data_IF_485575575069
#
_entry.id   IF_485575575069
#
_cell.length_a   1.000
_cell.length_b   1.000
_cell.length_c   1.000
_cell.angle_alpha   90.00
_cell.angle_beta   90.00
_cell.angle_gamma   90.00
#
_symmetry.space_group_name_H-M   'P 1'
#
loop_
_entity.id
_entity.type
_entity.pdbx_description
1 polymer ?
#
# COMPACT_ATOMS: atom_id res chain seq x y z
N UNK A 1 -6.18 -2.53 10.61
CA UNK A 1 -5.24 -1.46 9.67
C UNK A 1 -5.73 -2.18 8.30
N UNK A 2 -5.22 -1.70 7.30
CA UNK A 2 -4.69 -2.63 6.05
C UNK A 2 -3.36 -2.90 5.78
N UNK A 3 -3.26 -3.80 4.76
CA UNK A 3 -2.38 -4.50 5.04
C UNK A 3 -1.56 -4.83 3.36
N UNK A 4 -0.55 -5.05 3.39
CA UNK A 4 0.21 -5.05 2.19
C UNK A 4 1.40 -6.57 2.31
N UNK A 5 1.18 -7.19 1.62
CA UNK A 5 1.69 -8.61 1.33
C UNK A 5 3.24 -8.20 1.01
N UNK A 6 4.09 -8.58 1.28
CA UNK A 6 5.56 -8.75 0.57
C UNK A 6 5.75 -9.93 -0.47
N UNK A 7 5.81 -9.87 -1.55
CA UNK A 7 5.98 -11.54 -2.40
C UNK A 7 7.29 -11.10 -3.03
N UNK A 8 7.84 -12.54 -3.72
CA UNK A 8 8.92 -12.56 -4.25
C UNK A 8 9.90 -14.05 -4.32
N UNK A 9 10.42 -13.90 -5.62
CA UNK A 9 10.82 -15.58 -5.28
C UNK A 9 12.24 -15.83 -4.92
N UNK A 10 12.79 -16.69 -4.12
CA UNK A 10 13.86 -16.40 -3.40
C UNK A 10 14.87 -15.68 -3.86
N UNK A 11 15.69 -15.38 -2.68
CA UNK A 11 16.89 -14.71 -3.21
C UNK A 11 16.71 -13.64 -3.57
N UNK A 12 15.77 -12.89 -3.60
CA UNK A 12 15.40 -11.50 -4.39
C UNK A 12 15.65 -10.10 -3.45
N UNK A 13 16.11 -10.55 -2.66
CA UNK A 13 16.30 -9.52 -1.23
C UNK A 13 15.06 -9.21 -0.31
N UNK A 14 14.04 -10.10 -1.03
CA UNK A 14 12.86 -9.70 -0.02
C UNK A 14 12.87 -10.00 1.30
N UNK A 15 13.73 -10.74 1.79
CA UNK A 15 13.87 -10.98 3.83
C UNK A 15 14.63 -9.72 3.98
N UNK A 16 15.61 -8.97 3.37
CA UNK A 16 16.50 -7.98 3.60
C UNK A 16 15.59 -6.78 3.72
N UNK A 17 15.09 -6.39 2.68
CA UNK A 17 13.91 -5.15 2.76
C UNK A 17 13.10 -5.41 3.74
N UNK A 18 12.24 -6.62 4.09
CA UNK A 18 11.67 -6.85 5.34
C UNK A 18 12.09 -6.58 6.27
N UNK A 19 13.36 -7.05 6.69
CA UNK A 19 14.29 -6.80 7.98
C UNK A 19 14.19 -5.08 8.23
N UNK A 20 14.74 -4.37 7.26
CA UNK A 20 15.01 -3.22 6.69
C UNK A 20 13.49 -2.23 7.19
N UNK A 21 12.30 -2.72 6.80
CA UNK A 21 11.16 -2.22 7.37
C UNK A 21 10.81 -2.13 8.79
N UNK A 22 11.23 -3.37 9.21
CA UNK A 22 11.06 -4.05 10.57
C UNK A 22 11.98 -3.10 11.47
N UNK A 23 13.08 -3.37 11.43
CA UNK A 23 14.11 -2.14 11.85
C UNK A 23 13.76 -1.04 11.68
N UNK A 24 13.39 -0.07 10.81
CA UNK A 24 12.95 1.37 10.82
C UNK A 24 12.09 1.59 11.66
N UNK A 25 10.69 0.93 11.86
CA UNK A 25 9.58 0.29 12.31
C UNK A 25 9.92 0.73 13.82
N UNK A 26 10.86 -0.08 14.54
CA UNK A 26 11.36 -0.58 15.80
C UNK A 26 11.88 0.83 15.84
N UNK A 27 13.17 1.26 15.40
CA UNK A 27 13.44 2.63 15.49
C UNK A 27 13.12 4.16 15.83
N UNK A 28 11.71 3.86 15.04
CA UNK A 28 10.81 4.67 15.43
C UNK A 28 9.86 4.57 16.69
N UNK A 29 9.82 3.38 16.83
CA UNK A 29 8.62 2.46 18.40
C UNK A 29 9.63 2.95 19.37
N UNK A 30 11.05 3.14 19.60
CA UNK A 30 11.86 3.88 20.39
C UNK A 30 11.41 5.23 21.07
N UNK A 31 10.55 5.78 20.05
CA UNK A 31 9.96 7.21 20.21
C UNK A 31 8.46 7.00 20.64
N UNK A 32 8.07 5.73 20.27
CA UNK A 32 6.54 5.89 20.80
C UNK A 32 5.92 4.70 21.48
N UNK A 33 5.46 4.54 22.89
CA UNK A 33 5.11 3.14 23.28
C UNK A 33 3.84 2.44 22.71
N UNK A 34 3.94 1.21 22.34
CA UNK A 34 2.70 0.74 22.45
C UNK A 34 2.81 -0.17 20.41
N UNK A 35 3.95 -0.34 20.26
CA UNK A 35 4.27 -1.44 18.86
C UNK A 35 4.51 -2.95 19.47
N UNK A 36 3.27 -3.72 18.74
CA UNK A 36 3.75 -4.92 18.87
C UNK A 36 3.74 -5.63 17.63
N UNK A 37 5.21 -6.18 17.86
CA UNK A 37 5.65 -6.70 16.85
C UNK A 37 5.68 -8.05 16.68
N UNK A 38 4.57 -8.59 15.87
CA UNK A 38 4.58 -9.93 15.28
C UNK A 38 5.70 -10.64 14.33
N UNK A 39 5.88 -11.71 14.77
CA UNK A 39 6.83 -12.46 13.32
C UNK A 39 6.02 -12.23 12.19
N UNK A 40 6.59 -11.80 11.21
CA UNK A 40 6.33 -11.29 9.80
C UNK A 40 5.28 -10.28 9.77
N UNK A 41 5.56 -9.63 10.56
CA UNK A 41 4.12 -8.65 10.35
C UNK A 41 5.54 -7.44 10.67
N UNK A 42 5.00 -5.70 10.01
CA UNK A 42 5.80 -4.67 10.63
C UNK A 42 4.88 -3.68 10.52
N UNK A 43 4.78 -2.84 11.53
CA UNK A 43 3.64 -1.85 11.38
C UNK A 43 4.47 -0.65 11.33
N UNK A 44 4.62 0.12 10.26
CA UNK A 44 5.46 1.64 9.61
C UNK A 44 5.04 2.75 9.44
N UNK A 45 5.53 3.48 9.96
CA UNK A 45 4.83 5.19 10.09
C UNK A 45 4.74 5.10 8.56
N UNK A 46 4.21 5.86 7.80
CA UNK A 46 3.97 6.55 6.94
C UNK A 46 4.49 8.01 6.34
N UNK A 47 5.97 7.99 5.92
CA UNK A 47 6.39 9.38 5.91
C UNK A 47 5.90 10.07 5.15
N UNK A 48 5.50 12.15 5.87
CA UNK A 48 4.82 12.89 5.33
C UNK A 48 5.26 14.01 5.86
N UNK A 49 6.17 15.18 4.96
CA UNK A 49 7.15 16.17 5.41
C UNK A 49 5.95 16.89 6.21
N UNK A 50 4.84 17.26 5.63
CA UNK A 50 3.61 18.15 5.67
C UNK A 50 3.99 17.82 7.33
N UNK A 51 3.35 16.97 7.98
CA UNK A 51 3.01 16.72 9.27
C UNK A 51 4.27 17.47 10.24
N UNK A 52 5.63 16.92 9.82
CA UNK A 52 6.25 17.91 10.68
C UNK A 52 6.36 19.51 10.50
N UNK A 53 6.09 19.81 9.31
CA UNK A 53 6.00 21.69 8.91
C UNK A 53 4.36 22.09 9.61
N UNK A 54 3.52 21.32 9.98
CA UNK A 54 2.23 21.36 10.48
C UNK A 54 2.48 21.35 12.48
N UNK A 55 3.22 20.71 12.35
CA UNK A 55 3.80 20.31 13.66
C UNK A 55 4.69 21.80 14.45
N UNK A 56 5.58 22.17 13.78
CA UNK A 56 6.30 23.51 13.48
C UNK A 56 5.58 24.47 13.46
N UNK A 57 4.84 24.83 12.70
CA UNK A 57 3.58 26.03 12.51
C UNK A 57 2.75 25.88 13.55
N UNK A 58 2.04 25.08 14.20
CA UNK A 58 1.54 25.04 15.84
C UNK A 58 2.19 24.81 17.03
N UNK A 59 3.62 24.82 17.02
CA UNK A 59 4.68 24.53 18.18
C UNK A 59 4.02 23.22 19.00
N UNK A 60 3.47 21.95 18.12
CA UNK A 60 2.90 21.26 18.96
C UNK A 60 3.93 20.46 19.59
N UNK A 61 3.28 19.55 20.87
CA UNK A 61 4.28 18.68 21.71
C UNK A 61 4.77 17.42 21.25
N UNK A 62 3.55 16.99 20.32
CA UNK A 62 3.15 15.72 19.88
C UNK A 62 3.32 15.60 18.19
N UNK A 63 3.77 14.50 17.85
CA UNK A 63 3.55 14.15 16.11
C UNK A 63 3.29 13.00 16.20
N UNK A 64 2.01 12.72 15.55
CA UNK A 64 1.26 11.43 15.89
C UNK A 64 1.17 11.11 13.61
N UNK A 65 2.04 10.54 13.06
CA UNK A 65 1.93 9.73 11.85
C UNK A 65 0.76 8.77 11.40
N UNK A 66 0.42 8.44 10.04
CA UNK A 66 -0.21 7.73 9.99
C UNK A 66 0.50 6.02 9.87
N UNK A 67 0.07 4.68 10.08
CA UNK A 67 0.50 3.71 9.73
C UNK A 67 -0.21 3.08 8.91
N UNK A 68 0.63 1.84 8.17
CA UNK A 68 0.92 0.77 7.39
C UNK A 68 1.24 -0.36 7.63
N UNK A 69 0.77 -1.71 7.84
CA UNK A 69 0.77 -2.89 8.00
C UNK A 69 1.65 -3.51 6.65
N UNK A 70 3.23 -4.34 7.18
CA UNK A 70 3.80 -5.20 5.98
C UNK A 70 3.36 -6.31 6.53
N UNK A 71 3.09 -7.26 5.86
CA UNK A 71 3.49 -8.81 6.26
C UNK A 71 4.80 -9.47 5.36
N UNK A 72 5.60 -9.88 5.72
CA UNK A 72 6.76 -10.61 5.31
C UNK A 72 5.67 -12.08 4.46
N UNK A 73 5.72 -12.42 3.52
CA UNK A 73 4.95 -13.82 3.00
C UNK A 73 6.40 -14.82 2.69
N UNK A 74 6.05 -15.84 2.96
CA UNK A 74 7.49 -16.51 2.81
C UNK A 74 7.21 -16.67 1.22
N UNK A 75 8.42 -16.81 0.41
CA UNK A 75 8.83 -16.72 -0.86
C UNK A 75 7.70 -18.69 -1.70
N UNK A 76 7.75 -17.64 -2.97
CA UNK A 76 6.58 -18.65 -3.79
C UNK A 76 7.77 -19.36 -4.59
N UNK A 77 7.53 -21.11 -4.70
CA UNK A 77 8.21 -21.87 -5.15
C UNK A 77 7.40 -22.15 -6.28
N UNK A 78 7.76 -22.48 -7.92
CA UNK A 78 7.07 -22.94 -9.10
C UNK A 78 5.99 -23.86 -8.85
N UNK A 79 4.65 -24.05 -8.95
CA UNK A 79 4.02 -25.57 -8.80
C UNK A 79 2.92 -25.02 -7.38
N UNK A 80 3.17 -23.84 -6.55
CA UNK A 80 2.48 -23.78 -5.27
C UNK A 80 1.07 -23.92 -5.74
N UNK A 81 -0.11 -23.62 -6.67
CA UNK A 81 -1.09 -23.51 -7.11
C UNK A 81 -1.59 -24.99 -7.16
N UNK A 82 -0.50 -26.16 -7.66
CA UNK A 82 -0.89 -27.34 -7.77
C UNK A 82 -0.69 -28.14 -6.64
N UNK A 83 0.25 -27.88 -5.13
CA UNK A 83 1.35 -28.62 -4.70
C UNK A 83 0.44 -28.48 -3.22
N UNK A 84 0.80 -29.70 -2.46
CA UNK A 84 0.33 -29.58 -1.17
C UNK A 84 1.96 -29.10 -0.39
N UNK A 85 0.88 -28.43 0.67
CA UNK A 85 1.66 -27.75 1.44
C UNK A 85 2.40 -26.43 1.94
N UNK A 86 3.56 -26.23 1.66
CA UNK A 86 3.83 -24.83 1.59
C UNK A 86 3.34 -23.92 0.42
N UNK A 87 2.71 -24.21 -0.76
CA UNK A 87 1.91 -23.06 -1.58
C UNK A 87 0.74 -23.03 -1.28
N UNK A 88 -0.20 -24.10 -0.49
CA UNK A 88 -0.93 -23.32 -0.47
C UNK A 88 -1.21 -22.35 0.88
N UNK A 89 -0.18 -22.71 1.66
CA UNK A 89 0.34 -21.70 2.72
C UNK A 89 0.50 -19.78 2.05
N UNK A 90 1.12 -20.27 1.82
CA UNK A 90 1.76 -19.22 0.49
C UNK A 90 0.44 -17.78 0.10
N UNK A 91 -0.44 -18.81 -0.69
CA UNK A 91 -1.90 -18.54 -0.98
C UNK A 91 -2.51 -17.84 0.23
N UNK A 92 -2.92 -18.64 1.14
CA UNK A 92 -3.80 -17.90 2.22
C UNK A 92 -3.45 -16.93 2.80
N UNK A 93 -2.06 -16.87 2.78
CA UNK A 93 -1.29 -15.43 3.81
C UNK A 93 -1.74 -14.20 2.38
N UNK A 94 -1.45 -14.65 1.31
CA UNK A 94 -1.76 -13.51 0.38
C UNK A 94 -3.06 -12.96 0.37
N UNK A 95 -3.94 -14.07 0.86
CA UNK A 95 -5.86 -13.63 0.90
C UNK A 95 -5.90 -13.00 2.17
N UNK A 96 -5.29 -12.73 3.07
CA UNK A 96 -5.46 -11.96 4.15
C UNK A 96 -4.47 -10.66 4.14
N UNK A 97 -4.30 -10.16 2.99
CA UNK A 97 -3.53 -8.71 3.14
C UNK A 97 -4.39 -7.93 1.73
N UNK A 98 -4.56 -6.96 1.69
CA UNK A 98 -5.24 -5.78 0.99
C UNK A 98 -4.64 -5.65 -0.04
N UNK A 99 -3.09 -5.67 0.11
CA UNK A 99 -2.39 -5.07 -1.47
C UNK A 99 -1.49 -6.09 -1.60
N UNK A 100 -0.38 -6.15 -2.57
CA UNK A 100 0.80 -7.19 -2.70
C UNK A 100 1.92 -5.99 -3.20
N UNK A 101 3.40 -5.97 -2.88
CA UNK A 101 4.29 -5.61 -2.86
C UNK A 101 5.01 -6.44 -3.21
N UNK A 102 5.34 -6.69 -4.74
CA UNK A 102 6.11 -8.14 -5.58
C UNK A 102 8.02 -7.54 -5.82
N UNK A 103 8.12 -8.06 -4.69
CA UNK A 103 9.83 -7.71 -4.81
C UNK A 103 10.34 -8.57 -5.87
N UNK A 104 10.95 -8.00 -7.12
CA UNK A 104 11.40 -8.26 -8.37
C UNK A 104 13.44 -8.11 -8.57
N UNK A 105 13.62 -8.93 -8.56
CA UNK A 105 15.39 -8.69 -8.63
C UNK A 105 16.05 -7.97 -10.12
N UNK A 106 16.07 -6.97 -10.20
CA UNK A 106 16.70 -6.58 -11.12
C UNK A 106 18.40 -5.48 -10.94
N UNK A 107 19.41 -6.79 -10.50
CA UNK A 107 20.80 -6.75 -10.32
C UNK A 107 21.38 -7.76 -10.69
N UNK A 108 22.70 -7.90 -11.22
CA UNK A 108 23.57 -9.09 -11.24
C UNK A 108 24.12 -9.26 -9.90
N UNK A 109 24.50 -10.20 -9.21
CA UNK A 109 25.48 -10.54 -8.22
C UNK A 109 25.44 -12.35 -8.29
N UNK A 110 27.19 -12.51 -8.33
CA UNK A 110 27.69 -13.90 -8.35
C UNK A 110 27.27 -14.73 -7.35
N UNK A 111 27.72 -14.01 -6.61
CA UNK A 111 27.16 -14.72 -5.02
C UNK A 111 26.12 -15.14 -4.64
N UNK A 112 25.02 -14.67 -5.34
CA UNK A 112 23.74 -14.79 -4.83
C UNK A 112 22.76 -15.90 -5.73
N UNK A 113 22.70 -17.31 -5.96
CA UNK A 113 22.11 -18.11 -6.53
C UNK A 113 20.78 -17.65 -6.67
N UNK A 114 20.60 -17.26 -8.34
CA UNK A 114 19.48 -16.89 -8.29
C UNK A 114 18.24 -18.59 -9.16
N UNK A 115 17.11 -18.64 -8.39
CA UNK A 115 16.51 -19.97 -8.71
C UNK A 115 16.31 -20.59 -9.75
N UNK A 116 16.03 -19.58 -11.33
CA UNK A 116 15.94 -19.59 -12.91
C UNK A 116 17.27 -20.05 -13.41
N UNK A 117 17.97 -19.79 -12.77
CA UNK A 117 19.75 -19.83 -13.39
C UNK A 117 20.43 -18.34 -13.83
N UNK A 118 19.48 -17.04 -13.98
CA UNK A 118 19.77 -16.33 -14.38
C UNK A 118 18.73 -15.45 -14.12
N UNK A 119 18.89 -13.81 -14.43
CA UNK A 119 18.34 -12.85 -14.23
C UNK A 119 17.14 -12.68 -14.98
N UNK A 120 15.84 -12.16 -14.88
CA UNK A 120 15.15 -11.90 -15.22
C UNK A 120 13.40 -11.53 -15.00
N UNK A 121 13.48 -10.37 -14.93
CA UNK A 121 12.38 -9.47 -14.38
C UNK A 121 11.12 -9.72 -14.22
N UNK A 122 10.70 -9.72 -15.70
CA UNK A 122 9.38 -9.84 -16.62
C UNK A 122 9.40 -11.71 -16.44
N UNK A 123 10.29 -12.70 -16.41
CA UNK A 123 9.94 -13.82 -16.48
C UNK A 123 9.53 -14.41 -14.81
N UNK A 124 10.25 -12.76 -13.90
CA UNK A 124 10.09 -13.81 -12.54
C UNK A 124 9.14 -13.24 -12.01
N UNK A 125 8.74 -11.74 -12.51
CA UNK A 125 7.05 -11.52 -12.30
C UNK A 125 6.30 -12.38 -12.79
N UNK A 126 5.91 -12.79 -13.44
CA UNK A 126 4.99 -13.75 -15.01
C UNK A 126 4.71 -15.15 -13.58
N UNK A 127 5.95 -15.56 -13.17
CA UNK A 127 6.22 -16.42 -12.35
C UNK A 127 4.88 -16.33 -10.95
N UNK A 128 4.87 -15.65 -10.61
CA UNK A 128 4.04 -15.25 -9.44
C UNK A 128 2.55 -14.90 -10.23
N UNK A 129 2.72 -14.06 -10.54
CA UNK A 129 0.97 -13.75 -11.23
C UNK A 129 0.32 -14.87 -12.10
N UNK A 130 0.95 -15.84 -12.81
CA UNK A 130 0.60 -16.83 -13.34
C UNK A 130 0.39 -17.86 -11.77
N UNK A 131 0.87 -17.97 -11.05
CA UNK A 131 0.43 -18.73 -10.00
C UNK A 131 -0.75 -18.14 -8.90
N UNK A 132 -1.06 -16.65 -8.97
CA UNK A 132 -1.95 -16.56 -8.41
C UNK A 132 -3.18 -16.51 -9.49
N UNK A 133 -2.74 -15.64 -10.90
CA UNK A 133 -4.20 -16.69 -12.25
C UNK A 133 -4.39 -18.02 -11.70
N UNK A 134 -4.09 -18.95 -11.38
CA UNK A 134 -4.36 -20.55 -11.48
C UNK A 134 -4.95 -20.90 -10.51
N UNK A 135 -4.52 -20.47 -9.04
CA UNK A 135 -5.33 -20.28 -8.27
C UNK A 135 -6.67 -20.01 -7.77
N UNK A 136 -6.74 -18.42 -8.55
CA UNK A 136 -8.27 -17.92 -8.84
C UNK A 136 -9.24 -18.56 -9.68
N UNK A 137 -8.32 -18.89 -11.07
CA UNK A 137 -9.21 -19.58 -12.12
C UNK A 137 -9.66 -20.80 -11.24
N UNK A 138 -9.05 -22.09 -10.72
CA UNK A 138 -9.50 -22.81 -10.28
C UNK A 138 -10.67 -22.78 -8.81
N UNK A 139 -10.03 -21.91 -8.45
CA UNK A 139 -11.61 -21.21 -7.23
C UNK A 139 -12.74 -20.59 -8.03
N UNK A 140 -12.76 -19.62 -9.00
CA UNK A 140 -13.86 -19.21 -9.87
C UNK A 140 -14.75 -20.39 -10.46
N UNK A 141 -14.02 -21.57 -11.11
CA UNK A 141 -14.64 -22.54 -12.03
C UNK A 141 -15.58 -23.31 -10.91
N UNK A 142 -14.52 -23.75 -9.72
CA UNK A 142 -15.83 -24.37 -8.65
C UNK A 142 -16.76 -23.64 -7.80
N UNK A 143 -16.30 -21.94 -7.93
CA UNK A 143 -18.18 -21.05 -7.31
C UNK A 143 -18.94 -21.13 -8.24
N UNK A 144 -18.30 -21.61 -10.00
CA UNK A 144 -19.50 -21.12 -11.25
C UNK A 144 -20.11 -22.37 -11.08
N UNK A 145 -19.65 -23.69 -10.86
CA UNK A 145 -20.01 -25.24 -11.18
C UNK A 145 -21.35 -24.98 -9.74
N UNK A 146 -21.13 -24.51 -8.73
CA UNK A 146 -22.01 -24.31 -7.41
C UNK A 146 -22.94 -23.34 -7.96
N UNK A 147 -22.90 -22.58 -8.86
CA UNK A 147 -23.98 -21.51 -9.03
C UNK A 147 -24.78 -21.96 -10.30
N UNK A 148 -24.14 -22.77 -11.09
CA UNK A 148 -25.64 -23.63 -12.26
C UNK A 148 -26.44 -23.80 -11.87
N UNK A 149 -26.58 -24.28 -11.16
CA UNK A 149 -28.02 -24.78 -10.56
C UNK A 149 -29.30 -24.04 -9.58
N UNK A 150 -28.52 -22.87 -9.29
CA UNK A 150 -28.92 -21.35 -8.08
C UNK A 150 -29.27 -20.84 -9.52
N UNK A 151 -28.12 -20.31 -10.29
CA UNK A 151 -29.01 -19.17 -11.48
C UNK A 151 -29.93 -19.17 -12.13
N UNK A 152 -30.68 -20.73 -12.21
CA UNK A 152 -31.94 -21.18 -12.39
C UNK A 152 -32.91 -20.37 -12.14
N UNK A 153 -33.40 -19.93 -10.73
CA UNK A 153 -33.94 -19.74 -9.78
C UNK A 153 -33.64 -18.43 -8.83
N UNK A 154 -32.46 -17.83 -9.20
CA UNK A 154 -32.03 -16.77 -8.30
C UNK A 154 -31.31 -15.95 -9.26
N UNK A 155 -32.18 -14.44 -9.18
CA UNK A 155 -31.55 -13.19 -9.99
C UNK A 155 -30.09 -13.33 -9.51
N UNK A 156 -29.88 -12.92 -8.34
CA UNK A 156 -28.59 -12.42 -7.78
C UNK A 156 -27.44 -13.57 -7.87
N UNK A 157 -27.60 -15.47 -8.20
CA UNK A 157 -27.03 -16.11 -8.56
C UNK A 157 -26.61 -15.86 -10.33
N UNK A 158 -27.80 -15.29 -10.82
CA UNK A 158 -27.62 -15.50 -11.93
C UNK A 158 -26.31 -13.91 -12.61
N UNK A 159 -26.33 -13.26 -11.48
CA UNK A 159 -25.89 -12.06 -11.90
C UNK A 159 -24.00 -12.24 -11.27
N UNK A 160 -23.88 -13.11 -10.43
CA UNK A 160 -22.89 -13.29 -9.79
C UNK A 160 -21.96 -14.25 -10.99
N UNK A 161 -22.49 -15.28 -11.60
CA UNK A 161 -22.58 -16.17 -12.37
C UNK A 161 -21.90 -15.03 -13.43
N UNK A 162 -22.47 -14.23 -14.10
CA UNK A 162 -22.05 -13.58 -14.93
C UNK A 162 -20.80 -12.90 -14.64
N UNK A 163 -20.83 -12.34 -14.03
CA UNK A 163 -19.62 -11.85 -13.46
C UNK A 163 -18.14 -12.51 -13.24
N UNK A 164 -18.53 -13.61 -12.68
CA UNK A 164 -17.68 -14.90 -12.82
C UNK A 164 -17.26 -15.40 -13.99
N UNK A 165 -17.96 -15.42 -14.69
CA UNK A 165 -17.76 -15.94 -16.51
C UNK A 165 -16.94 -14.72 -17.05
N UNK A 166 -16.68 -13.41 -17.05
CA UNK A 166 -15.76 -12.65 -17.46
C UNK A 166 -14.51 -12.71 -16.46
N UNK A 167 -14.56 -12.73 -15.41
CA UNK A 167 -13.19 -12.77 -14.78
C UNK A 167 -12.55 -14.07 -14.91
N UNK A 168 -13.36 -15.71 -14.98
CA UNK A 168 -12.98 -16.64 -15.67
C UNK A 168 -12.40 -16.18 -16.80
N UNK A 169 -12.84 -15.60 -18.10
CA UNK A 169 -11.88 -15.24 -19.27
C UNK A 169 -10.67 -14.44 -19.36
N UNK A 170 -10.91 -13.68 -18.62
CA UNK A 170 -9.66 -12.79 -18.00
C UNK A 170 -8.60 -13.88 -17.89
N UNK A 171 -8.72 -14.58 -16.56
CA UNK A 171 -7.67 -15.01 -15.85
C UNK A 171 -6.95 -16.82 -17.06
N UNK A 172 -8.13 -17.11 -17.80
CA UNK A 172 -8.00 -17.71 -18.74
C UNK A 172 -6.92 -17.26 -19.82
N UNK A 173 -7.04 -16.31 -20.24
CA UNK A 173 -6.30 -15.28 -21.26
C UNK A 173 -4.74 -14.90 -20.67
N UNK A 174 -4.64 -14.96 -19.55
CA UNK A 174 -3.48 -14.90 -18.46
C UNK A 174 -3.60 -14.19 -18.34
N UNK A 175 -4.65 -13.00 -17.95
CA UNK A 175 -4.95 -11.63 -17.15
C UNK A 175 -5.03 -11.87 -15.75
N UNK A 176 -5.94 -10.64 -14.83
CA UNK A 176 -5.86 -10.68 -13.62
C UNK A 176 -7.10 -10.03 -13.28
N UNK A 177 -7.80 -10.79 -12.01
CA UNK A 177 -9.02 -10.02 -11.61
C UNK A 177 -9.65 -8.99 -12.07
N UNK A 178 -8.27 -8.26 -11.42
CA UNK A 178 -8.36 -6.47 -11.49
C UNK A 178 -8.57 -5.94 -12.36
N UNK A 179 -8.11 -6.42 -13.79
CA UNK A 179 -8.72 -5.85 -15.45
C UNK A 179 -9.28 -5.88 -15.55
N UNK A 180 -10.71 -6.89 -14.82
CA UNK A 180 -11.96 -6.69 -15.41
C UNK A 180 -12.87 -5.45 -14.66
N UNK A 181 -13.35 -4.73 -16.04
CA UNK A 181 -14.56 -3.67 -15.61
C UNK A 181 -15.60 -4.11 -14.76
N UNK A 182 -15.88 -3.55 -13.56
CA UNK A 182 -16.77 -4.18 -12.93
C UNK A 182 -18.04 -2.80 -12.37
N UNK A 183 -18.59 -3.27 -12.27
CA UNK A 183 -19.28 -1.62 -11.60
C UNK A 183 -19.11 -2.26 -9.98
N UNK A 184 -19.77 -0.88 -8.77
CA UNK A 184 -19.50 -1.33 -7.86
C UNK A 184 -20.23 -2.27 -6.88
N UNK A 185 -21.33 -2.06 -7.79
CA UNK A 185 -22.23 -3.57 -7.43
C UNK A 185 -21.80 -5.19 -7.97
N UNK A 186 -21.27 -5.12 -8.94
CA UNK A 186 -20.59 -6.39 -9.61
C UNK A 186 -19.22 -6.55 -8.76
N UNK A 187 -18.42 -5.94 -8.32
CA UNK A 187 -17.51 -5.73 -7.28
C UNK A 187 -17.68 -6.46 -5.77
N UNK A 188 -18.85 -5.84 -5.25
CA UNK A 188 -19.50 -6.82 -4.22
C UNK A 188 -19.82 -7.71 -4.14
N UNK A 189 -20.11 -8.44 -5.60
CA UNK A 189 -20.40 -9.82 -5.47
C UNK A 189 -18.95 -10.84 -5.77
N UNK A 190 -17.90 -10.23 -5.52
CA UNK A 190 -16.44 -10.81 -6.13
C UNK A 190 -16.12 -10.88 -4.08
N UNK A 191 -16.23 -9.67 -3.73
CA UNK A 191 -15.81 -9.23 -2.42
C UNK A 191 -15.36 -10.74 -1.55
N UNK A 192 -16.79 -11.42 -1.06
CA UNK A 192 -16.52 -12.58 -0.57
C UNK A 192 -15.58 -13.97 -0.96
N UNK A 193 -15.11 -13.79 -2.56
CA UNK A 193 -14.24 -14.91 -3.01
C UNK A 193 -12.62 -14.86 -2.65
N UNK A 194 -12.32 -13.46 -2.27
CA UNK A 194 -10.97 -12.92 -1.81
C UNK A 194 -10.00 -13.32 -3.10
N UNK A 195 -10.43 -12.73 -4.24
CA UNK A 195 -9.44 -13.34 -5.38
C UNK A 195 -8.18 -12.99 -5.05
N UNK A 196 -7.11 -13.48 -5.47
CA UNK A 196 -5.84 -12.81 -4.75
C UNK A 196 -5.65 -11.81 -6.34
N UNK A 197 -5.65 -12.11 -7.42
CA UNK A 197 -5.32 -11.39 -8.57
C UNK A 197 -6.33 -10.12 -9.01
N UNK A 198 -7.24 -9.97 -7.79
CA UNK A 198 -8.11 -8.50 -7.91
C UNK A 198 -7.03 -7.81 -6.78
N UNK A 199 -6.57 -7.96 -6.04
CA UNK A 199 -5.67 -7.30 -5.28
C UNK A 199 -5.18 -6.37 -5.81
N UNK A 200 -4.34 -5.32 -5.42
CA UNK A 200 -3.78 -3.85 -6.25
C UNK A 200 -2.20 -4.36 -5.82
N UNK A 201 -1.44 -4.39 -6.69
CA UNK A 201 -0.37 -4.54 -6.95
C UNK A 201 1.07 -4.06 -7.46
N UNK A 202 2.18 -3.90 -6.72
CA UNK A 202 3.19 -2.87 -6.93
C UNK A 202 4.56 -3.52 -7.17
N UNK A 203 5.09 -3.33 -8.09
CA UNK A 203 6.75 -3.82 -8.44
C UNK A 203 7.64 -3.35 -7.63
N UNK A 204 8.12 -3.80 -6.72
CA UNK A 204 9.68 -3.18 -5.94
C UNK A 204 10.70 -3.61 -7.09
N UNK A 205 11.30 -2.68 -8.16
CA UNK A 205 12.64 -2.97 -8.34
C UNK A 205 13.94 -3.13 -8.00
N UNK A 206 14.23 -4.44 -6.86
CA UNK A 206 15.74 -4.20 -6.22
C UNK A 206 16.97 -4.60 -7.28
N UNK A 207 17.53 -3.11 -7.18
CA UNK A 207 18.85 -2.62 -8.09
C UNK A 207 19.92 -3.09 -7.08
N UNK A 208 21.26 -2.83 -7.42
CA UNK A 208 21.89 -2.74 -6.58
C UNK A 208 22.38 -1.55 -6.09
N UNK A 209 23.28 -1.03 -5.69
CA UNK A 209 23.65 0.05 -5.51
C UNK A 209 24.13 1.58 -6.73
N UNK A 210 24.81 1.14 -7.47
CA UNK A 210 25.27 1.65 -8.75
C UNK A 210 24.10 1.93 -9.23
N UNK A 211 22.75 1.79 -9.76
CA UNK A 211 21.40 1.61 -10.35
C UNK A 211 20.33 2.36 -9.91
N UNK A 212 20.63 2.94 -8.24
CA UNK A 212 19.73 3.06 -7.55
C UNK A 212 19.29 4.41 -8.12
N UNK A 213 20.34 5.31 -8.61
CA UNK A 213 19.59 6.63 -9.19
C UNK A 213 19.23 6.66 -10.23
N UNK A 214 20.10 5.87 -11.28
CA UNK A 214 19.42 5.93 -12.55
C UNK A 214 18.39 4.78 -13.07
N UNK A 215 18.14 3.81 -12.42
CA UNK A 215 18.06 2.42 -12.97
C UNK A 215 18.88 1.61 -14.42
N UNK A 216 18.64 0.54 -14.07
CA UNK A 216 18.90 -0.05 -15.69
C UNK A 216 18.00 -0.81 -16.39
N UNK A 217 18.50 -1.73 -17.42
CA UNK A 217 17.95 -1.89 -18.46
C UNK A 217 16.71 -3.41 -18.15
N UNK A 218 16.88 -3.75 -16.68
CA UNK A 218 15.80 -4.78 -16.07
C UNK A 218 15.21 -3.81 -15.11
N UNK A 219 15.20 -2.92 -15.09
CA UNK A 219 14.21 -1.94 -14.42
C UNK A 219 12.88 -1.32 -15.74
N UNK A 220 14.11 -0.87 -16.67
CA UNK A 220 13.00 -1.17 -18.12
C UNK A 220 11.66 -1.83 -18.47
N UNK A 221 12.19 -3.17 -18.09
CA UNK A 221 11.83 -4.92 -18.58
C UNK A 221 10.31 -4.83 -17.66
N UNK A 222 10.60 -4.64 -16.37
CA UNK A 222 10.05 -4.53 -15.23
C UNK A 222 8.68 -3.48 -15.04
N UNK A 223 8.83 -2.30 -15.78
CA UNK A 223 8.21 -0.79 -16.00
C UNK A 223 7.77 -1.73 -16.77
N UNK A 224 7.55 -2.07 -18.09
CA UNK A 224 6.77 -2.73 -19.45
C UNK A 224 5.53 -3.60 -19.16
N UNK A 225 6.03 -4.52 -18.11
CA UNK A 225 5.27 -5.80 -17.88
C UNK A 225 4.10 -5.15 -16.98
N UNK A 226 4.72 -4.42 -16.11
CA UNK A 226 3.80 -3.44 -15.10
C UNK A 226 2.98 -2.35 -15.49
N UNK A 227 3.52 -1.21 -16.42
CA UNK A 227 2.53 -0.77 -17.24
C UNK A 227 1.41 -1.75 -17.97
N UNK A 228 1.20 -2.70 -18.46
CA UNK A 228 0.76 -3.93 -19.22
C UNK A 228 -0.64 -4.16 -17.75
N UNK A 229 -0.12 -4.16 -16.81
CA UNK A 229 -1.14 -4.97 -15.72
C UNK A 229 -1.65 -3.02 -14.81
N UNK A 230 -1.51 -2.14 -15.41
CA UNK A 230 -1.93 -0.89 -14.72
C UNK A 230 -1.13 -0.86 -13.62
N UNK A 231 -0.33 -1.72 -13.34
CA UNK A 231 1.01 -1.41 -11.79
C UNK A 231 1.43 -0.45 -11.54
N UNK A 232 2.48 -0.01 -11.14
CA UNK A 232 3.53 1.37 -10.65
C UNK A 232 4.49 0.04 -10.08
N UNK A 233 5.48 0.80 -10.31
CA UNK A 233 6.97 0.70 -9.72
C UNK A 233 7.59 0.86 -9.10
N UNK A 234 8.38 0.54 -8.05
CA UNK A 234 8.98 1.72 -7.27
C UNK A 234 10.81 0.82 -6.85
N UNK A 235 11.95 1.77 -7.68
CA UNK A 235 13.00 1.53 -7.26
C UNK A 235 13.50 1.34 -6.09
N UNK A 236 13.88 0.20 -5.27
CA UNK A 236 14.61 0.36 -4.25
C UNK A 236 16.17 -1.00 -4.31
N UNK A 237 16.73 -0.53 -3.54
CA UNK A 237 18.27 -1.20 -3.18
C UNK A 237 17.72 -1.75 -2.18
N UNK A 238 17.42 -3.34 -1.68
CA UNK A 238 17.07 -3.68 -0.09
C UNK A 238 18.84 -4.05 0.38
N UNK A 239 19.56 -4.02 -0.20
CA UNK A 239 20.90 -3.63 0.54
C UNK A 239 21.32 -2.34 1.30
N UNK A 240 21.28 -0.90 0.24
CA UNK A 240 21.16 0.26 1.13
C UNK A 240 20.76 0.62 1.74
N UNK A 241 19.24 -0.16 1.81
CA UNK A 241 18.14 0.47 2.66
C UNK A 241 18.60 -0.43 4.38
N UNK A 242 19.29 -1.80 4.55
CA UNK A 242 19.88 -2.37 5.46
C UNK A 242 20.45 -1.28 6.00
N UNK A 243 21.80 -0.60 5.22
CA UNK A 243 22.85 -0.19 5.39
C UNK A 243 22.71 0.87 6.14
N UNK A 244 21.57 1.88 5.54
CA UNK A 244 21.16 3.01 6.12
C UNK A 244 20.51 3.10 7.80
N UNK A 245 19.62 1.23 7.71
CA UNK A 245 19.49 1.59 9.33
C UNK A 245 20.61 1.91 10.39
N UNK A 246 21.75 1.55 9.83
CA UNK A 246 23.13 1.01 10.74
C UNK A 246 23.72 2.30 11.18
N UNK A 247 22.91 3.61 9.87
CA UNK A 247 23.63 4.96 10.12
C UNK A 247 23.01 5.88 10.99
N UNK A 248 24.35 6.75 11.72
CA UNK A 248 23.32 7.64 12.02
C UNK A 248 22.28 8.53 11.74
N UNK A 249 21.27 9.04 12.28
CA UNK A 249 19.88 10.01 11.26
C UNK A 249 20.98 11.01 10.38
N UNK A 250 21.47 11.82 11.12
CA UNK A 250 22.09 13.15 10.55
C UNK A 250 23.25 12.64 9.33
N UNK A 251 23.79 11.69 9.03
CA UNK A 251 24.41 10.69 7.91
C UNK A 251 23.70 10.10 7.13
N UNK A 252 22.29 9.96 7.12
CA UNK A 252 21.74 9.02 5.96
C UNK A 252 21.47 9.85 4.93
N UNK A 253 21.02 11.46 4.96
CA UNK A 253 20.86 12.12 3.96
C UNK A 253 22.22 12.43 3.25
N UNK A 254 23.33 12.76 3.66
CA UNK A 254 24.43 12.86 3.15
C UNK A 254 24.81 11.65 2.63
N UNK A 255 24.69 10.39 2.84
CA UNK A 255 25.13 9.15 2.32
C UNK A 255 23.94 8.79 0.92
N UNK A 256 22.73 9.48 1.02
CA UNK A 256 21.68 9.30 -0.39
C UNK A 256 22.05 10.13 -1.31
N UNK A 257 22.47 10.92 -0.54
CA UNK A 257 23.18 12.41 -1.77
C UNK A 257 24.18 11.83 -2.61
N UNK A 258 25.26 10.97 -2.07
CA UNK A 258 26.19 10.32 -2.70
C UNK A 258 25.60 9.94 -3.47
N UNK A 259 25.06 8.84 -3.05
CA UNK A 259 24.44 8.00 -4.70
C UNK A 259 23.24 8.55 -5.51
N UNK A 260 23.31 9.81 -5.54
CA UNK A 260 22.34 10.89 -6.82
C UNK A 260 20.56 10.28 -6.07
N UNK A 261 20.32 10.63 -4.86
CA UNK A 261 18.93 10.01 -4.34
C UNK A 261 18.59 11.01 -3.41
N UNK A 262 17.49 11.60 -3.22
CA UNK A 262 16.68 12.30 -2.26
C UNK A 262 16.67 11.72 -0.88
N UNK A 263 16.25 10.41 -1.34
CA UNK A 263 15.68 9.72 -0.06
C UNK A 263 15.59 8.35 -0.36
N UNK A 264 14.90 7.11 0.73
CA UNK A 264 15.73 5.93 0.85
C UNK A 264 14.36 5.28 -0.26
N UNK A 265 14.76 4.48 -0.91
CA UNK A 265 13.26 3.58 -1.82
C UNK A 265 12.31 2.90 -0.51
N UNK A 266 12.73 2.96 0.15
CA UNK A 266 11.73 2.74 1.50
C UNK A 266 10.72 3.20 1.89
N UNK A 267 11.18 5.23 1.70
CA UNK A 267 10.06 5.58 1.70
C UNK A 267 9.58 5.65 0.68
N UNK A 268 9.45 5.79 -0.43
CA UNK A 268 8.74 6.01 -1.39
C UNK A 268 7.98 4.42 -1.56
N UNK A 269 8.51 3.37 -1.15
CA UNK A 269 7.89 2.10 -1.08
C UNK A 269 6.41 2.43 -0.45
N UNK A 270 6.46 2.96 1.18
CA UNK A 270 5.69 3.10 2.15
C UNK A 270 4.74 3.99 1.30
N UNK A 271 4.96 5.10 0.77
CA UNK A 271 3.95 6.11 0.20
C UNK A 271 3.21 5.43 -1.12
N UNK A 272 3.57 4.67 -1.51
CA UNK A 272 3.29 4.56 -3.21
C UNK A 272 2.66 3.01 -2.52
N UNK A 273 2.89 2.69 -1.16
CA UNK A 273 1.93 1.40 -1.00
C UNK A 273 0.83 1.84 -0.09
N UNK A 274 0.46 2.63 0.21
CA UNK A 274 -0.29 4.19 0.96
C UNK A 274 -1.40 4.10 0.18
N UNK A 275 -0.66 4.95 -0.78
CA UNK A 275 -1.53 5.33 -1.95
C UNK A 275 -2.51 4.01 -3.20
N UNK A 276 -1.72 3.09 -3.02
CA UNK A 276 -2.11 1.74 -3.94
C UNK A 276 -3.71 1.09 -3.02
N UNK A 277 -3.39 1.50 -1.84
CA UNK A 277 -4.36 0.95 -0.45
C UNK A 277 -5.70 1.79 -0.75
N UNK A 278 -5.47 2.68 -1.59
CA UNK A 278 -6.39 4.20 -1.84
C UNK A 278 -7.14 4.68 -0.54
N UNK A 279 -6.04 4.64 0.43
CA UNK A 279 -5.72 5.63 1.27
C UNK A 279 -5.40 7.02 0.93
N UNK A 280 -6.06 7.69 2.17
CA UNK A 280 -5.87 9.27 2.04
C UNK A 280 -5.29 9.53 3.44
N UNK A 281 -4.82 10.90 3.54
CA UNK A 281 -4.41 11.71 4.56
C UNK A 281 -4.56 13.03 4.67
N UNK A 282 -5.75 13.20 6.07
CA UNK A 282 -6.07 14.95 6.71
C UNK A 282 -5.22 15.14 8.01
N UNK A 283 -5.23 16.17 8.70
CA UNK A 283 -4.48 16.12 9.49
C UNK A 283 -5.25 16.97 10.45
N UNK A 284 -5.00 16.96 11.78
CA UNK A 284 -6.04 17.80 12.68
C UNK A 284 -4.28 18.57 13.59
N UNK A 285 -4.08 20.38 13.54
CA UNK A 285 -2.86 20.27 14.40
C UNK A 285 -3.20 21.44 15.43
N UNK A 286 -2.59 21.85 16.70
CA UNK A 286 -2.80 22.28 17.57
C UNK A 286 -1.51 22.20 18.89
N UNK A 287 -1.60 23.07 19.14
CA UNK A 287 -0.64 22.96 20.24
C UNK A 287 -0.29 21.21 21.50
N UNK A 288 -0.98 20.95 21.70
CA UNK A 288 -1.04 19.31 21.87
C UNK A 288 0.03 18.33 21.30
N UNK A 289 -1.20 18.21 20.39
CA UNK A 289 -0.95 17.64 18.89
C UNK A 289 -0.88 18.29 17.34
N UNK A 290 0.16 17.60 16.83
CA UNK A 290 -0.07 17.44 15.13
C UNK A 290 -0.60 15.93 14.67
N UNK A 291 -1.27 15.39 14.04
CA UNK A 291 -1.62 14.39 13.94
C UNK A 291 -2.22 13.49 12.32
N UNK A 292 -1.50 12.97 11.77
CA UNK A 292 -2.18 12.60 10.37
C UNK A 292 -3.32 11.55 10.89
N UNK A 293 -4.24 11.54 10.04
CA UNK A 293 -5.61 10.18 10.23
C UNK A 293 -5.78 9.80 8.36
N UNK A 294 -5.61 8.16 9.00
CA UNK A 294 -6.20 7.82 7.59
C UNK A 294 -7.21 7.29 7.63
N UNK A 295 -7.44 7.88 5.67
CA UNK A 295 -9.55 7.48 5.01
C UNK A 295 -9.07 7.06 4.25
N UNK A 296 -10.19 6.64 4.04
CA UNK A 296 -10.14 6.21 2.83
C UNK A 296 -10.64 7.24 1.42
N UNK A 297 -10.02 6.74 0.19
CA UNK A 297 -10.34 7.96 -0.60
C UNK A 297 -11.57 8.31 -0.93
N UNK A 298 -12.54 9.13 -0.81
CA UNK A 298 -13.74 9.17 -1.20
C UNK A 298 -14.63 9.41 0.23
N UNK A 299 -14.51 9.25 1.73
CA UNK A 299 -14.80 9.41 2.61
C UNK A 299 -15.60 10.77 2.75
N UNK A 300 -16.65 11.12 3.39
CA UNK A 300 -17.31 12.32 3.68
C UNK A 300 -16.64 12.99 4.89
N UNK A 301 -16.53 14.14 5.00
CA UNK A 301 -16.04 14.63 6.10
C UNK A 301 -17.04 13.93 7.60
N UNK A 302 -18.43 13.74 7.54
CA UNK A 302 -18.58 13.30 9.10
C UNK A 302 -17.97 11.57 8.89
N UNK A 303 -17.22 10.99 7.96
CA UNK A 303 -16.97 9.69 7.63
C UNK A 303 -15.68 10.11 8.43
N UNK A 304 -15.24 10.73 7.61
CA UNK A 304 -13.49 11.51 8.11
C UNK A 304 -13.54 11.69 9.87
N UNK A 305 -14.26 12.32 10.58
CA UNK A 305 -14.43 12.85 11.70
C UNK A 305 -15.09 11.35 12.33
N UNK A 306 -15.38 10.75 12.08
CA UNK A 306 -15.72 9.11 12.79
C UNK A 306 -14.43 8.36 13.15
N UNK A 307 -13.01 8.27 11.95
CA UNK A 307 -11.96 7.44 12.38
C UNK A 307 -11.48 8.33 13.72
N UNK A 308 -11.26 9.47 14.17
CA UNK A 308 -11.53 10.24 15.35
C UNK A 308 -11.83 9.35 16.67
N UNK A 309 -13.45 9.71 16.52
CA UNK A 309 -14.56 9.03 17.58
C UNK A 309 -15.83 9.00 16.97
N UNK A 310 -16.58 7.92 17.14
CA UNK A 310 -17.98 7.25 16.71
C UNK A 310 -18.79 8.54 17.11
N UNK A 311 -18.83 9.26 18.15
CA UNK A 311 -19.37 10.74 18.69
C UNK A 311 -19.41 11.73 17.62
N UNK A 312 -18.18 11.68 17.18
CA UNK A 312 -17.56 13.10 16.57
C UNK A 312 -18.13 12.97 14.88
N UNK A 313 -18.64 11.36 14.41
CA UNK A 313 -19.00 11.36 13.43
C UNK A 313 -21.00 11.48 13.77
N UNK A 314 -21.49 10.99 14.66
CA UNK A 314 -22.87 11.25 15.05
C UNK A 314 -23.28 12.80 15.23
N UNK A 315 -22.63 12.99 15.78
CA UNK A 315 -22.82 15.04 16.35
C UNK A 315 -22.47 15.82 15.14
N UNK A 316 -21.73 15.15 13.89
CA UNK A 316 -21.03 15.86 13.30
C UNK A 316 -21.97 17.11 12.36
N UNK A 317 -21.59 18.65 12.92
CA UNK A 317 -22.30 19.56 12.64
C UNK A 317 -21.82 20.43 10.74
N UNK A 318 -20.16 20.83 11.33
CA UNK A 318 -19.60 21.27 10.47
C UNK A 318 -18.22 20.68 10.46
N UNK A 319 -17.61 21.11 9.20
CA UNK A 319 -15.67 21.04 9.34
C UNK A 319 -15.08 22.28 9.20
N UNK A 320 -14.14 22.88 9.97
CA UNK A 320 -13.16 23.97 9.20
C UNK A 320 -12.35 23.43 8.45
N UNK A 321 -11.77 23.60 7.03
CA UNK A 321 -11.15 22.73 6.15
C UNK A 321 -10.32 24.05 5.86
N UNK A 322 -9.04 23.41 5.66
CA UNK A 322 -7.90 24.21 4.63
C UNK A 322 -6.74 23.53 4.08
N UNK A 323 -6.14 23.28 3.02
CA UNK A 323 -5.36 23.20 2.39
C UNK A 323 -3.84 22.91 3.15
N UNK A 324 -2.76 22.05 3.55
CA UNK A 324 -1.73 22.00 4.39
C UNK A 324 -0.87 23.12 3.36
N UNK A 325 -0.92 23.17 2.21
CA UNK A 325 -0.23 24.19 1.50
C UNK A 325 -0.35 25.69 1.86
N UNK A 326 -1.73 26.20 1.99
CA UNK A 326 -2.39 27.42 1.95
C UNK A 326 -1.78 27.23 3.66
N UNK A 327 -2.32 26.47 4.41
CA UNK A 327 -2.07 27.07 5.93
C UNK A 327 -0.43 27.43 6.16
N UNK A 328 0.68 26.56 5.69
CA UNK A 328 1.70 26.93 5.69
C UNK A 328 2.23 28.31 5.35
N UNK A 329 1.25 28.86 4.04
CA UNK A 329 1.83 30.15 3.62
C UNK A 329 1.09 30.83 4.16
N UNK A 330 0.14 30.91 4.99
CA UNK A 330 -0.47 31.79 5.24
C UNK A 330 0.35 31.99 6.90
N UNK A 331 0.87 30.93 7.69
CA UNK A 331 1.44 31.39 8.56
C UNK A 331 1.13 30.88 10.02
N UNK A 332 -0.10 30.91 9.83
CA UNK A 332 -1.38 30.25 11.24
C UNK A 332 -2.72 30.24 10.94
N UNK A 333 -3.56 29.81 11.62
CA UNK A 333 -5.02 29.17 11.30
C UNK A 333 -5.42 31.02 11.71
N UNK A 334 -5.44 31.56 12.70
CA UNK A 334 -5.32 33.40 12.52
C UNK A 334 -5.57 33.78 11.41
N UNK A 335 -4.52 33.91 10.64
CA UNK A 335 -3.74 34.51 9.37
C UNK A 335 -4.60 33.77 8.29
N UNK A 336 -4.83 32.82 8.18
CA UNK A 336 -5.74 32.01 7.69
C UNK A 336 -7.44 32.08 7.40
N UNK A 337 -7.86 32.47 8.59
CA UNK A 337 -9.16 32.99 8.80
C UNK A 337 -9.04 34.41 8.35
N UNK A 338 -8.13 34.94 8.43
CA UNK A 338 -8.34 36.46 8.26
C UNK A 338 -8.47 36.54 6.87
N UNK A 339 -7.05 35.85 5.96
CA UNK A 339 -7.36 35.98 3.92
C UNK A 339 -8.87 35.12 3.90
N UNK A 340 -9.88 34.71 4.51
CA UNK A 340 -10.74 33.60 4.19
C UNK A 340 -10.27 32.62 3.41
N UNK A 341 -9.27 31.73 3.90
CA UNK A 341 -9.09 30.90 3.38
C UNK A 341 -9.64 29.91 3.78
N UNK A 342 -9.76 29.52 5.20
CA UNK A 342 -10.74 28.61 6.28
C UNK A 342 -12.05 28.46 5.12
N UNK A 343 -12.17 26.99 4.65
CA UNK A 343 -13.54 26.73 4.15
C UNK A 343 -14.48 26.38 5.55
N UNK A 344 -16.11 27.03 5.71
CA UNK A 344 -16.61 25.93 6.44
C UNK A 344 -17.20 24.61 5.86
N UNK A 345 -17.49 23.30 6.02
CA UNK A 345 -17.58 22.44 4.93
C UNK A 345 -18.71 21.47 5.49
N UNK A 346 -19.37 20.93 4.82
CA UNK A 346 -20.99 20.28 4.87
C UNK A 346 -20.72 18.79 5.42
N UNK A 347 -21.63 18.14 5.66
CA UNK A 347 -22.13 16.27 5.19
C UNK A 347 -21.55 16.03 4.12
N UNK A 348 -21.70 16.34 3.10
CA UNK A 348 -21.64 16.19 1.65
C UNK A 348 -19.65 16.27 1.38
N UNK A 349 -19.27 17.32 2.22
CA UNK A 349 -17.44 17.52 1.67
C UNK A 349 -16.95 16.20 2.00
N UNK A 350 -16.10 15.62 0.47
CA UNK A 350 -15.33 14.89 0.21
C UNK A 350 -13.89 15.27 0.63
N UNK A 351 -13.36 14.43 2.02
CA UNK A 351 -12.42 15.17 2.21
C UNK A 351 -10.54 14.23 1.39
N UNK A 352 -10.24 16.14 1.33
CA UNK A 352 -8.93 15.43 0.21
C UNK A 352 -7.59 15.38 0.90
N UNK A 353 -6.85 14.69 0.00
CA UNK A 353 -5.75 14.61 0.59
C UNK A 353 -5.08 15.99 0.79
N UNK A 354 -4.21 16.43 2.07
CA UNK A 354 -3.83 17.09 2.76
C UNK A 354 -4.64 17.96 3.29
N UNK A 355 -6.30 17.48 3.42
CA UNK A 355 -6.82 18.61 4.36
C UNK A 355 -6.22 19.01 5.97
N UNK A 356 -6.39 20.06 6.41
CA UNK A 356 -6.49 20.43 8.19
C UNK A 356 -7.49 20.70 8.54
N UNK A 357 -8.16 20.18 9.04
CA UNK A 357 -9.63 20.34 9.60
C UNK A 357 -9.61 20.04 10.77
N UNK A 358 -10.71 20.96 11.43
CA UNK A 358 -10.99 20.91 12.58
C UNK A 358 -12.50 20.82 12.67
N UNK A 359 -13.37 19.68 13.49
CA UNK A 359 -14.79 19.30 13.31
C UNK A 359 -15.45 19.93 14.41
N UNK A 360 -16.61 20.54 14.46
CA UNK A 360 -17.57 20.97 15.27
C UNK A 360 -18.22 20.20 15.07
N UNK A 361 -18.76 19.37 16.55
CA UNK A 361 -20.25 18.53 16.76
C UNK A 361 -20.64 18.86 17.98
N UNK A 362 -21.89 18.17 18.18
CA UNK A 362 -22.61 18.45 19.35
C UNK A 362 -23.04 16.70 19.82
N UNK A 363 -22.86 16.54 21.04
CA UNK A 363 -23.45 14.90 21.38
C UNK A 363 -24.67 14.90 22.27
#
# INVERSE_FOLDING_TARGET
MLKAGIVGLPNVGKSTLFNALVANAQAEAANYPFCTIEPNSGIVSVPDPRLNQLATLSSSKEIIPTKVEFVDIAGLVKGASQGEGLGNKFLANIREVDAIVHVVRCFENDDVIHVSGSVGPARDAEVINLELGLADLSQVEKRRERLKKQARTSKEAQAEDGVLERVQAELEAGGAARNVALSAEEALLLKPLGLLTAKPIIYATNVSEDDLAGGNAYCQELAAVAKQEGAATVRISAQVEAELIELPEADRAEFLAGLGVEEGGLQSLIRATYALLGLRTYFTTGEKETRAWTIQAGMTAPQAAGVIHTDFERGFIRAQTIGTQQLLEAGSLAAARNKGWLRAEGKEYIVAEGDVMEFLFNV
#
